data_IF_741478071214
#
_entry.id   IF_741478071214
#
_cell.length_a   1.000
_cell.length_b   1.000
_cell.length_c   1.000
_cell.angle_alpha   90.00
_cell.angle_beta   90.00
_cell.angle_gamma   90.00
#
_symmetry.space_group_name_H-M   'P 1'
#
loop_
_entity.id
_entity.type
_entity.pdbx_description
1 polymer ?
#
# COMPACT_ATOMS: atom_id res chain seq x y z
N UNK A 1 19.38 -15.34 2.46
CA UNK A 1 19.20 -13.91 2.49
C UNK A 1 18.15 -13.20 1.84
N UNK A 2 17.20 -13.31 2.88
CA UNK A 2 16.24 -12.59 2.40
C UNK A 2 16.58 -10.93 2.48
N UNK A 3 16.18 -9.90 1.54
CA UNK A 3 15.90 -8.92 1.72
C UNK A 3 15.19 -8.35 2.39
N UNK A 4 15.35 -7.95 3.68
CA UNK A 4 14.59 -7.45 4.53
C UNK A 4 14.24 -5.91 4.19
N UNK A 5 12.89 -5.22 4.19
CA UNK A 5 12.00 -4.28 3.97
C UNK A 5 12.76 -3.15 4.56
N UNK A 6 13.94 -2.25 4.00
CA UNK A 6 14.25 -1.10 5.01
C UNK A 6 13.82 0.17 4.63
N UNK A 7 13.37 0.94 6.06
CA UNK A 7 12.71 1.72 5.92
C UNK A 7 13.26 2.88 5.64
N UNK A 8 12.32 3.74 4.55
CA UNK A 8 12.73 5.30 3.63
C UNK A 8 12.57 6.43 4.44
N UNK A 9 13.54 6.96 4.51
CA UNK A 9 13.46 8.14 5.55
C UNK A 9 13.66 9.27 4.72
N UNK A 10 12.11 10.25 4.34
CA UNK A 10 12.39 11.52 4.20
C UNK A 10 12.27 12.28 4.97
N UNK A 11 13.39 13.48 5.22
CA UNK A 11 12.88 14.05 6.60
C UNK A 11 11.79 15.27 6.76
N UNK A 12 11.02 15.28 7.75
CA UNK A 12 10.01 15.63 8.25
C UNK A 12 8.37 15.08 8.52
N UNK A 13 8.68 14.64 10.18
CA UNK A 13 7.84 13.76 10.98
C UNK A 13 8.20 12.23 10.20
N UNK A 14 8.59 11.65 11.53
CA UNK A 14 9.07 10.11 11.40
C UNK A 14 8.42 8.95 10.96
N UNK A 15 7.36 9.03 9.76
CA UNK A 15 7.06 7.76 9.34
C UNK A 15 7.82 6.72 9.45
N UNK A 16 7.39 5.76 9.48
CA UNK A 16 8.32 4.68 9.52
C UNK A 16 7.72 3.67 8.25
N UNK A 17 8.23 4.23 6.81
CA UNK A 17 7.67 3.47 5.79
C UNK A 17 8.51 2.05 5.54
N UNK A 18 8.20 1.41 5.85
CA UNK A 18 8.45 -0.27 5.04
C UNK A 18 8.62 -0.43 3.61
N UNK A 19 9.29 -0.14 2.84
CA UNK A 19 8.79 -0.63 1.26
C UNK A 19 9.32 -2.06 0.83
N UNK A 20 8.29 -2.47 0.32
CA UNK A 20 8.03 -3.98 0.18
C UNK A 20 7.81 -4.23 -1.63
N UNK A 21 8.05 -2.94 -2.33
CA UNK A 21 8.37 -2.86 -3.93
C UNK A 21 7.15 -1.92 -4.83
N UNK A 22 8.11 -2.44 -6.18
CA UNK A 22 7.10 -1.78 -7.06
C UNK A 22 6.74 -3.03 -8.27
N UNK A 23 6.02 -2.83 -9.10
CA UNK A 23 5.33 -3.38 -10.32
C UNK A 23 6.80 -3.77 -10.99
N UNK A 24 6.64 -5.76 -11.04
CA UNK A 24 7.78 -6.06 -11.52
C UNK A 24 7.92 -5.85 -12.96
N UNK A 25 6.97 -5.98 -13.27
CA UNK A 25 6.80 -6.35 -15.16
C UNK A 25 6.94 -4.27 -15.77
N UNK A 26 7.20 -3.38 -14.91
CA UNK A 26 7.37 -1.80 -15.13
C UNK A 26 8.56 -1.24 -15.74
N UNK A 27 8.33 -1.07 -16.73
CA UNK A 27 9.55 -0.26 -17.35
C UNK A 27 9.27 1.40 -16.90
N UNK A 28 10.56 1.91 -17.68
CA UNK A 28 10.17 3.55 -17.29
C UNK A 28 8.83 4.37 -17.05
N UNK A 29 7.92 4.73 -16.22
CA UNK A 29 6.93 4.96 -15.62
C UNK A 29 6.06 4.77 -15.24
N UNK A 30 5.50 5.26 -13.94
CA UNK A 30 4.15 4.95 -13.10
C UNK A 30 3.89 3.20 -13.08
N UNK A 31 4.50 2.92 -12.05
CA UNK A 31 4.55 1.73 -11.27
C UNK A 31 3.99 2.01 -10.17
N UNK A 32 3.18 1.08 -9.69
CA UNK A 32 2.19 0.58 -8.38
C UNK A 32 3.67 0.08 -7.64
N UNK A 33 2.99 0.85 -6.59
CA UNK A 33 4.07 0.60 -5.19
C UNK A 33 3.27 0.36 -4.19
N UNK A 34 4.22 -0.53 -3.00
CA UNK A 34 3.71 -0.88 -1.61
C UNK A 34 4.15 -0.34 -0.72
N UNK A 35 3.99 0.06 0.54
CA UNK A 35 4.41 0.28 2.06
C UNK A 35 3.49 -0.55 2.78
N UNK A 36 4.67 -0.53 3.81
CA UNK A 36 3.97 -0.17 5.86
C UNK A 36 4.21 0.96 6.12
N UNK A 37 3.15 1.38 6.66
CA UNK A 37 3.39 2.79 7.85
C UNK A 37 3.55 1.82 9.39
N UNK A 38 4.39 1.70 9.79
CA UNK A 38 4.78 1.28 11.18
C UNK A 38 4.61 2.10 12.42
N UNK A 39 4.25 3.35 11.88
CA UNK A 39 4.48 4.57 12.89
C UNK A 39 3.08 5.35 13.39
N UNK A 40 1.84 5.13 12.33
CA UNK A 40 0.64 5.55 12.59
C UNK A 40 -0.12 5.32 13.53
N UNK A 41 -0.38 6.64 14.37
CA UNK A 41 -1.25 6.93 15.38
C UNK A 41 -2.71 5.54 15.50
N UNK A 42 -2.98 4.82 14.74
CA UNK A 42 -3.71 4.00 14.33
C UNK A 42 -3.64 2.36 14.75
N UNK A 43 -2.03 1.97 14.35
CA UNK A 43 -1.25 0.98 14.48
C UNK A 43 -1.03 1.11 12.71
N UNK A 44 -0.06 -0.26 12.38
CA UNK A 44 0.61 -0.58 11.45
C UNK A 44 -0.01 0.19 10.11
N UNK A 45 -0.12 0.58 8.78
CA UNK A 45 -0.64 0.46 8.00
C UNK A 45 -0.61 0.19 6.66
N UNK A 46 -1.08 -0.20 5.67
CA UNK A 46 -1.01 -0.54 4.36
C UNK A 46 -0.79 0.49 3.38
N UNK A 47 -0.19 1.18 2.74
CA UNK A 47 -0.04 2.49 2.27
C UNK A 47 0.68 2.23 0.38
N UNK A 48 -0.66 1.77 -0.67
CA UNK A 48 -0.46 1.82 -2.09
C UNK A 48 -0.88 2.61 -2.40
N UNK A 49 0.25 2.88 -3.85
CA UNK A 49 0.44 3.88 -4.61
C UNK A 49 -0.41 2.86 -5.72
N UNK A 50 -0.75 3.60 -6.65
CA UNK A 50 -1.63 2.92 -7.96
C UNK A 50 -2.06 3.78 -8.69
N UNK A 51 -3.51 3.01 -9.59
CA UNK A 51 -3.93 4.14 -11.05
C UNK A 51 -5.44 4.29 -10.36
N UNK A 52 -5.93 5.65 -10.29
CA UNK A 52 -7.39 5.76 -10.05
C UNK A 52 -8.26 5.01 -10.69
N UNK A 53 -9.16 4.01 -10.03
CA UNK A 53 -9.98 3.24 -10.66
C UNK A 53 -11.02 4.79 -11.65
N UNK A 54 -11.47 4.09 -12.58
CA UNK A 54 -12.50 4.54 -13.42
C UNK A 54 -13.76 5.21 -13.01
N UNK A 55 -14.93 5.78 -13.44
CA UNK A 55 -16.33 6.55 -12.60
C UNK A 55 -16.63 5.07 -12.53
N UNK A 56 -16.90 3.58 -13.92
CA UNK A 56 -17.71 2.90 -13.23
C UNK A 56 -17.20 1.87 -12.38
N UNK A 57 -16.09 1.72 -11.88
CA UNK A 57 -14.89 1.00 -10.83
C UNK A 57 -15.55 1.43 -9.78
N UNK A 58 -15.61 3.19 -9.83
CA UNK A 58 -15.96 4.10 -8.48
C UNK A 58 -17.25 3.71 -7.86
N UNK A 59 -18.05 3.72 -9.20
CA UNK A 59 -19.38 3.94 -8.52
C UNK A 59 -19.67 2.09 -8.21
N UNK A 60 -19.45 1.00 -8.74
CA UNK A 60 -19.64 -0.04 -8.42
C UNK A 60 -19.10 -0.63 -6.53
N UNK A 61 -17.69 -0.18 -6.69
CA UNK A 61 -17.33 0.09 -5.12
C UNK A 61 -17.96 0.72 -4.27
N UNK A 62 -18.48 2.17 -4.63
CA UNK A 62 -19.79 2.92 -3.99
C UNK A 62 -21.05 2.41 -3.39
N UNK A 63 -21.20 1.07 -4.10
CA UNK A 63 -22.49 0.39 -3.85
C UNK A 63 -22.62 -0.32 -2.56
N UNK A 64 -21.35 -0.97 -2.35
CA UNK A 64 -20.58 -2.26 -1.39
C UNK A 64 -19.99 -0.90 -0.12
N UNK A 65 -19.56 -0.03 -0.33
CA UNK A 65 -18.83 1.02 0.63
C UNK A 65 -18.59 2.38 -0.01
N UNK A 66 -19.89 3.09 0.59
CA UNK A 66 -19.95 4.65 -0.17
C UNK A 66 -18.20 5.14 0.48
N UNK A 67 -17.71 5.63 -0.90
CA UNK A 67 -16.93 5.97 -0.20
C UNK A 67 -16.69 7.39 0.38
N UNK A 68 -15.68 8.27 1.26
CA UNK A 68 -15.60 9.41 1.88
C UNK A 68 -15.29 10.27 0.94
N UNK A 69 -15.24 11.69 1.29
CA UNK A 69 -14.41 12.76 0.21
C UNK A 69 -12.80 12.46 0.52
N UNK A 70 -12.15 12.15 1.77
CA UNK A 70 -10.87 11.21 1.72
C UNK A 70 -10.57 10.14 1.04
N UNK A 71 -11.44 9.31 0.46
CA UNK A 71 -11.45 7.71 0.63
C UNK A 71 -11.19 7.84 -1.14
N UNK A 72 -10.50 6.85 -2.00
CA UNK A 72 -10.67 6.55 -3.27
C UNK A 72 -10.02 5.22 -3.42
N UNK A 73 -10.67 4.77 -4.85
CA UNK A 73 -10.20 3.69 -5.11
C UNK A 73 -9.68 3.38 -6.32
N UNK A 74 -7.79 2.82 -5.87
CA UNK A 74 -7.29 2.93 -6.75
C UNK A 74 -6.95 1.50 -7.49
N UNK A 75 -6.61 1.11 -8.51
CA UNK A 75 -6.22 -0.48 -9.20
C UNK A 75 -5.03 -0.58 -8.77
N UNK A 76 -4.87 -1.61 -8.34
CA UNK A 76 -3.86 -2.61 -8.52
C UNK A 76 -3.70 -3.66 -8.87
N UNK A 77 -2.65 -3.75 -10.18
CA UNK A 77 -2.36 -5.12 -11.14
C UNK A 77 -2.28 -6.54 -10.16
N UNK A 78 -2.57 -7.31 -10.38
CA UNK A 78 -2.62 -9.16 -9.88
C UNK A 78 -1.02 -9.31 -9.62
N UNK A 79 -0.14 -9.13 -10.70
CA UNK A 79 0.94 -9.19 -10.36
C UNK A 79 1.88 -8.71 -9.50
N UNK A 80 1.35 -7.64 -8.79
CA UNK A 80 1.64 -7.00 -7.32
C UNK A 80 0.86 -7.94 -6.09
N UNK A 81 0.39 -8.98 -6.44
CA UNK A 81 0.18 -9.39 -4.99
C UNK A 81 1.46 -10.43 -4.24
N UNK A 82 2.53 -10.62 -4.58
CA UNK A 82 3.23 -11.23 -3.85
C UNK A 82 3.90 -10.04 -3.10
N UNK A 83 4.28 -8.73 -3.42
CA UNK A 83 4.70 -7.71 -2.66
C UNK A 83 3.72 -6.74 -2.03
N UNK A 84 2.25 -7.40 -1.71
CA UNK A 84 1.33 -6.82 -1.14
C UNK A 84 1.02 -7.70 0.30
N UNK A 85 1.34 -9.20 -0.49
CA UNK A 85 1.06 -10.41 1.14
C UNK A 85 2.00 -10.23 1.79
N UNK A 86 3.38 -9.92 1.49
CA UNK A 86 4.95 -9.37 2.17
C UNK A 86 4.47 -8.19 2.80
N UNK A 87 3.56 -7.31 2.38
CA UNK A 87 3.46 -6.05 3.26
C UNK A 87 2.43 -6.17 4.53
N UNK A 88 1.50 -7.46 4.01
CA UNK A 88 0.42 -7.41 4.87
C UNK A 88 0.87 -8.20 5.80
N UNK A 89 1.91 -9.55 5.69
CA UNK A 89 2.83 -10.11 6.56
C UNK A 89 3.46 -9.32 7.94
N UNK A 90 4.16 -8.30 7.12
CA UNK A 90 4.75 -7.30 7.83
C UNK A 90 4.20 -6.26 8.91
N UNK A 91 2.88 -5.93 8.08
CA UNK A 91 1.81 -4.92 8.81
C UNK A 91 1.18 -5.56 10.60
N UNK A 92 1.29 -6.98 9.87
CA UNK A 92 0.59 -7.98 10.95
C UNK A 92 1.81 -8.33 12.06
N UNK A 93 2.47 -8.34 11.66
CA UNK A 93 3.75 -8.72 12.42
C UNK A 93 3.97 -7.61 13.17
N UNK A 94 4.15 -6.21 13.00
CA UNK A 94 4.51 -4.99 13.55
C UNK A 94 2.80 -4.68 14.34
N UNK A 95 1.79 -5.10 14.17
CA UNK A 95 0.85 -4.81 15.04
C UNK A 95 0.71 -5.54 16.13
N UNK A 96 -0.45 -4.94 17.22
CA UNK A 96 -0.54 -5.84 18.46
C UNK A 96 -0.46 -7.52 17.96
N UNK A 97 -0.14 -8.32 18.25
CA UNK A 97 -1.07 -9.79 18.00
C UNK A 97 -1.73 -10.13 18.59
N UNK A 98 -2.85 -10.13 17.81
CA UNK A 98 -4.16 -11.13 18.15
C UNK A 98 -4.28 -11.81 18.52
#
# INVERSE_FOLDING_TARGET
MRNCPQPVGFGGALTALLFFGTDPNSGVGNCPAVWVDTDSDEGPELVLQGKFGDEVTRAACSADSPSADDETVIRIPARMVAQIKEACDAAEAAGPQL
#
